data_IF_548243881566
#
_entry.id   IF_548243881566
#
_cell.length_a   1.000
_cell.length_b   1.000
_cell.length_c   1.000
_cell.angle_alpha   90.00
_cell.angle_beta   90.00
_cell.angle_gamma   90.00
#
_symmetry.space_group_name_H-M   'P 1'
#
loop_
_entity.id
_entity.type
_entity.pdbx_description
1 polymer ?
#
# COMPACT_ATOMS: atom_id res chain seq x y z
N UNK A 1 19.61 -0.75 0.99
CA UNK A 1 21.19 -0.25 0.48
C UNK A 1 20.54 1.01 1.40
N UNK A 2 22.23 1.01 2.20
CA UNK A 2 22.23 1.98 3.13
C UNK A 2 23.66 3.09 2.47
N UNK A 3 23.28 4.69 2.52
CA UNK A 3 24.47 5.15 2.33
C UNK A 3 24.15 7.03 3.07
N UNK A 4 25.65 7.65 3.08
CA UNK A 4 25.45 8.38 4.03
C UNK A 4 24.66 9.61 2.92
N UNK A 5 24.31 11.01 3.41
CA UNK A 5 24.37 11.27 3.32
C UNK A 5 24.69 12.54 2.47
N UNK A 6 24.72 13.23 1.09
CA UNK A 6 25.95 14.26 0.37
C UNK A 6 26.15 15.45 1.41
N UNK A 7 24.90 16.01 2.22
CA UNK A 7 24.94 17.59 3.03
C UNK A 7 25.50 17.02 3.78
N UNK A 8 25.12 16.17 5.09
CA UNK A 8 25.29 15.34 6.19
C UNK A 8 25.55 14.22 6.52
N UNK A 9 26.97 14.07 6.83
CA UNK A 9 27.29 12.72 6.71
C UNK A 9 26.73 11.11 8.16
N UNK A 10 26.46 12.67 9.03
CA UNK A 10 25.83 11.72 10.25
C UNK A 10 23.85 11.37 9.79
N UNK A 11 23.52 11.53 8.63
CA UNK A 11 22.16 11.53 8.31
C UNK A 11 22.46 9.82 7.46
N UNK A 12 21.81 8.61 8.14
CA UNK A 12 22.02 7.55 6.60
C UNK A 12 20.63 7.63 6.14
N UNK A 13 20.65 7.78 5.00
CA UNK A 13 19.34 7.59 3.92
C UNK A 13 19.09 6.18 3.45
N UNK A 14 18.20 5.25 3.54
CA UNK A 14 17.80 3.52 3.61
C UNK A 14 16.78 3.84 2.31
N UNK A 15 17.33 2.89 1.07
CA UNK A 15 16.38 3.05 0.05
C UNK A 15 16.32 1.30 -0.20
N UNK A 16 15.32 1.54 -0.77
CA UNK A 16 14.72 -0.38 -1.15
C UNK A 16 15.91 -0.40 -2.09
N UNK A 17 16.21 -2.13 -1.86
CA UNK A 17 16.91 -2.75 -2.70
C UNK A 17 15.69 -3.09 -4.06
N UNK A 18 16.61 -3.43 -5.19
CA UNK A 18 15.66 -4.00 -6.67
C UNK A 18 14.97 -5.30 -5.88
N UNK A 19 15.66 -5.98 -4.92
CA UNK A 19 15.00 -7.21 -4.68
C UNK A 19 14.12 -6.94 -3.84
N UNK A 20 13.91 -6.23 -2.53
CA UNK A 20 12.68 -5.82 -1.96
C UNK A 20 11.78 -4.73 -3.10
N UNK A 21 12.04 -4.28 -3.53
CA UNK A 21 10.55 -3.42 -4.57
C UNK A 21 10.12 -5.13 -5.36
N UNK A 22 10.83 -6.03 -5.60
CA UNK A 22 10.27 -7.62 -6.53
C UNK A 22 8.92 -7.86 -5.65
N UNK A 23 9.60 -8.05 -4.29
CA UNK A 23 8.94 -8.84 -3.00
C UNK A 23 7.75 -7.74 -2.57
N UNK A 24 7.84 -6.16 -2.49
CA UNK A 24 6.48 -5.75 -2.25
C UNK A 24 6.07 -5.64 -3.31
N UNK A 25 5.99 -6.04 -4.81
CA UNK A 25 5.36 -6.58 -5.68
C UNK A 25 4.31 -7.58 -5.67
N UNK A 26 5.27 -8.55 -5.63
CA UNK A 26 4.88 -9.43 -5.16
C UNK A 26 4.23 -9.83 -4.17
N UNK A 27 3.87 -9.00 -3.10
CA UNK A 27 3.16 -9.26 -2.14
C UNK A 27 2.08 -8.30 -2.33
N UNK A 28 2.37 -7.49 -2.81
CA UNK A 28 0.93 -6.30 -3.54
C UNK A 28 0.26 -7.17 -4.33
N UNK A 29 0.67 -8.18 -4.95
CA UNK A 29 -0.27 -9.14 -5.88
C UNK A 29 -1.14 -10.29 -5.42
N UNK A 30 -0.34 -10.35 -4.49
CA UNK A 30 -1.08 -11.85 -3.70
C UNK A 30 -1.76 -11.30 -2.46
N UNK A 31 -1.83 -10.19 -2.15
CA UNK A 31 -2.71 -9.51 -1.20
C UNK A 31 -3.76 -9.07 -2.02
N UNK A 32 -3.65 -8.45 -3.35
CA UNK A 32 -5.33 -8.19 -4.05
C UNK A 32 -5.80 -9.32 -4.99
N UNK A 33 -4.86 -10.43 -5.04
CA UNK A 33 -5.52 -11.95 -5.98
C UNK A 33 -6.39 -12.40 -4.32
N UNK A 34 -5.88 -12.05 -3.28
CA UNK A 34 -6.73 -12.65 -1.83
C UNK A 34 -7.46 -11.76 -1.41
N UNK A 35 -7.77 -10.49 -1.94
CA UNK A 35 -9.12 -9.72 -1.95
C UNK A 35 -10.42 -9.66 -2.62
N UNK A 36 -9.55 -10.03 -3.86
CA UNK A 36 -10.37 -10.28 -5.51
C UNK A 36 -11.56 -11.48 -5.25
N UNK A 37 -10.58 -12.49 -4.98
CA UNK A 37 -11.71 -13.93 -4.73
C UNK A 37 -12.74 -13.62 -3.55
N UNK A 38 -12.46 -12.99 -2.44
CA UNK A 38 -13.07 -12.32 -1.66
C UNK A 38 -14.84 -11.64 -2.04
N UNK A 39 -14.47 -10.59 -2.72
CA UNK A 39 -14.81 -9.45 -2.99
C UNK A 39 -16.11 -9.66 -4.35
N UNK A 40 -15.49 -10.58 -5.45
CA UNK A 40 -16.09 -11.25 -6.00
C UNK A 40 -17.51 -12.03 -6.16
N UNK A 41 -17.86 -12.51 -4.84
CA UNK A 41 -19.43 -12.36 -4.59
C UNK A 41 -20.02 -11.40 -4.28
N UNK A 42 -19.77 -10.41 -4.14
CA UNK A 42 -20.52 -9.11 -3.77
C UNK A 42 -21.35 -8.60 -5.19
N UNK A 43 -22.52 -8.51 -5.10
CA UNK A 43 -23.22 -7.39 -5.91
C UNK A 43 -22.70 -6.02 -6.37
N UNK A 44 -23.20 -5.33 -7.74
CA UNK A 44 -22.41 -4.40 -7.92
C UNK A 44 -23.11 -3.33 -7.17
N UNK A 45 -23.95 -3.23 -6.52
CA UNK A 45 -24.62 -2.65 -5.37
C UNK A 45 -23.70 -2.48 -4.02
N UNK A 46 -23.44 -3.93 -3.90
CA UNK A 46 -22.39 -3.51 -2.68
C UNK A 46 -21.06 -3.31 -2.79
N UNK A 47 -20.87 -3.70 -3.95
CA UNK A 47 -19.43 -3.52 -4.24
C UNK A 47 -19.17 -1.72 -4.47
N UNK A 48 -20.30 -0.87 -4.38
CA UNK A 48 -20.70 0.52 -5.02
C UNK A 48 -20.24 0.97 -3.10
N UNK A 49 -20.83 0.20 -2.18
CA UNK A 49 -21.15 0.85 -1.04
C UNK A 49 -19.91 0.47 -0.22
N UNK A 50 -19.41 -0.32 -0.61
CA UNK A 50 -18.08 -0.47 -0.14
C UNK A 50 -16.81 0.05 -0.42
N UNK A 51 -16.95 0.42 -1.80
CA UNK A 51 -15.80 1.68 -1.89
C UNK A 51 -16.34 3.06 -1.30
N UNK A 52 -17.47 3.35 -1.65
CA UNK A 52 -18.03 4.59 -0.82
C UNK A 52 -17.19 4.53 0.53
N UNK A 53 -17.67 3.15 1.48
CA UNK A 53 -17.14 3.20 2.67
C UNK A 53 -15.41 3.75 2.66
N UNK A 54 -14.67 2.74 1.79
CA UNK A 54 -13.66 2.71 1.99
C UNK A 54 -12.88 4.08 1.58
N UNK A 55 -13.42 4.70 1.34
CA UNK A 55 -13.27 6.32 0.45
C UNK A 55 -13.03 7.73 2.01
N UNK A 56 -14.19 6.75 2.35
CA UNK A 56 -14.54 7.60 3.52
C UNK A 56 -13.52 7.30 4.92
N UNK A 57 -13.42 5.98 4.88
CA UNK A 57 -12.34 5.36 5.69
C UNK A 57 -10.82 6.05 5.60
N UNK A 58 -10.82 6.15 4.50
CA UNK A 58 -9.27 6.95 4.11
C UNK A 58 -8.83 8.40 4.06
N UNK A 59 -10.40 9.03 4.09
CA UNK A 59 -10.60 10.61 4.03
C UNK A 59 -10.07 10.49 5.37
N UNK A 60 -10.84 9.84 6.36
CA UNK A 60 -10.80 10.34 8.00
C UNK A 60 -9.61 9.95 8.31
N UNK A 61 -8.83 8.71 7.91
CA UNK A 61 -7.33 8.57 8.13
C UNK A 61 -5.97 9.65 7.63
N UNK A 62 -6.46 10.34 7.09
CA UNK A 62 -5.92 11.22 6.19
C UNK A 62 -6.04 12.39 7.03
N UNK A 63 -7.36 12.88 8.06
CA UNK A 63 -7.18 13.57 9.36
C UNK A 63 -6.23 13.34 10.32
N UNK A 64 -5.82 12.19 10.43
CA UNK A 64 -5.42 11.43 11.50
C UNK A 64 -3.74 12.34 11.97
N UNK A 65 -3.49 13.43 11.69
CA UNK A 65 -1.87 13.48 11.33
C UNK A 65 -1.47 13.52 12.56
#
# INVERSE_FOLDING_TARGET
>A
HRYTDSKDRRILRVELTPKAIELFEYVESAAKDAIKNKISTLSDEDLNDLTSSLDTLSTIFKKLK
#
